data_IF_670825284604
#
_entry.id   IF_670825284604
#
_cell.length_a   1.000
_cell.length_b   1.000
_cell.length_c   1.000
_cell.angle_alpha   90.00
_cell.angle_beta   90.00
_cell.angle_gamma   90.00
#
_symmetry.space_group_name_H-M   'P 1'
#
loop_
_entity.id
_entity.type
_entity.pdbx_description
1 polymer ?
#
# COMPACT_ATOMS: atom_id res chain seq x y z
N UNK A 1 -5.04 -3.36 -12.26
CA UNK A 1 -4.22 -2.27 -11.60
C UNK A 1 -4.46 -0.99 -11.94
N UNK A 2 -4.55 -0.51 -13.65
CA UNK A 2 -5.34 0.37 -14.02
C UNK A 2 -6.68 1.26 -13.20
N UNK A 3 -7.82 -0.54 -13.75
CA UNK A 3 -8.64 -0.36 -13.31
C UNK A 3 -9.32 0.73 -11.65
N UNK A 4 -8.23 -0.32 -10.71
CA UNK A 4 -8.23 0.28 -9.09
C UNK A 4 -7.65 1.62 -9.77
N UNK A 5 -6.55 1.65 -10.17
CA UNK A 5 -5.81 3.64 -9.59
C UNK A 5 -6.97 4.52 -9.97
N UNK A 6 -7.30 4.23 -11.37
CA UNK A 6 -8.64 4.87 -11.44
C UNK A 6 -10.03 5.46 -11.22
N UNK A 7 -10.67 4.05 -10.79
CA UNK A 7 -12.01 3.82 -10.62
C UNK A 7 -12.09 4.37 -9.19
N UNK A 8 -13.60 4.07 -8.47
CA UNK A 8 -13.69 4.90 -7.05
C UNK A 8 -13.36 3.32 -6.27
N UNK A 9 -13.10 4.15 -5.02
CA UNK A 9 -12.81 3.02 -3.95
C UNK A 9 -13.88 2.95 -3.65
N UNK A 10 -14.53 1.58 -3.31
CA UNK A 10 -15.95 0.51 -3.20
C UNK A 10 -15.94 0.95 -1.73
N UNK A 11 -14.75 0.25 -1.08
CA UNK A 11 -14.86 -0.27 0.48
C UNK A 11 -14.67 -1.74 0.22
N UNK A 12 -14.53 -2.77 -1.01
CA UNK A 12 -14.58 -4.09 -1.18
C UNK A 12 -12.92 -4.27 -0.88
N UNK A 13 -12.00 -4.60 0.35
CA UNK A 13 -10.65 -4.73 0.00
C UNK A 13 -9.41 -5.94 -0.97
N UNK A 14 -10.82 -6.10 -1.30
CA UNK A 14 -10.23 -7.34 -2.76
C UNK A 14 -10.09 -6.79 -3.90
N UNK A 15 -10.28 -5.10 -3.75
CA UNK A 15 -10.91 -4.60 -5.32
C UNK A 15 -9.11 -3.99 -5.59
N UNK A 16 -8.00 -4.32 -4.42
CA UNK A 16 -6.67 -3.89 -4.39
C UNK A 16 -5.95 -5.30 -5.04
N UNK A 17 -4.92 -4.89 -6.46
CA UNK A 17 -4.38 -5.76 -6.61
C UNK A 17 -3.67 -6.76 -5.87
N UNK A 18 -3.51 -8.07 -5.91
CA UNK A 18 -2.66 -9.03 -4.69
C UNK A 18 -3.51 -8.67 -3.70
N UNK A 19 -4.75 -8.59 -3.09
CA UNK A 19 -5.34 -9.17 -2.06
C UNK A 19 -6.47 -10.00 -2.18
N UNK A 20 -6.52 -11.36 -1.98
CA UNK A 20 -7.20 -12.30 -2.81
C UNK A 20 -7.96 -12.37 -1.60
N UNK A 21 -9.17 -13.06 -1.78
CA UNK A 21 -9.56 -13.29 0.36
C UNK A 21 -9.00 -14.21 1.32
N UNK A 22 -7.54 -14.66 1.32
CA UNK A 22 -7.02 -15.26 2.03
C UNK A 22 -5.85 -14.13 2.90
N UNK A 23 -5.57 -13.18 1.76
CA UNK A 23 -4.95 -11.61 2.27
C UNK A 23 -6.27 -11.05 3.12
N UNK A 24 -7.26 -10.70 2.75
CA UNK A 24 -8.61 -10.25 3.53
C UNK A 24 -8.43 -10.66 4.67
N UNK A 25 -8.50 -12.16 4.89
CA UNK A 25 -8.44 -13.07 5.88
C UNK A 25 -8.03 -12.11 7.70
N UNK A 26 -6.37 -11.87 6.76
CA UNK A 26 -5.19 -11.93 7.48
C UNK A 26 -5.23 -10.70 7.60
N UNK A 27 -5.38 -9.15 7.24
CA UNK A 27 -5.87 -8.04 8.04
C UNK A 27 -6.84 -8.31 8.05
N UNK A 28 -8.22 -8.57 8.34
CA UNK A 28 -8.83 -8.60 9.36
C UNK A 28 -9.33 -9.45 10.47
N UNK A 29 -8.04 -10.14 10.50
CA UNK A 29 -7.91 -10.97 11.89
C UNK A 29 -6.72 -10.77 12.59
N UNK A 30 -5.44 -9.77 13.39
CA UNK A 30 -5.00 -9.05 13.93
C UNK A 30 -4.85 -9.32 15.39
N UNK A 31 -4.31 -10.14 15.83
CA UNK A 31 -4.25 -10.52 17.13
C UNK A 31 -3.74 -8.71 17.93
N UNK A 32 -4.91 -8.22 19.11
CA UNK A 32 -4.07 -7.04 19.61
C UNK A 32 -4.28 -5.51 18.65
N UNK A 33 -4.81 -5.57 17.79
CA UNK A 33 -4.59 -4.41 16.99
C UNK A 33 -6.64 -4.29 16.59
N UNK A 34 -6.64 -3.30 15.76
CA UNK A 34 -7.96 -3.19 15.05
C UNK A 34 -7.41 -3.93 13.67
N UNK A 35 -8.39 -4.91 13.11
CA UNK A 35 -8.13 -5.29 12.08
C UNK A 35 -8.63 -4.30 11.10
N UNK A 36 -7.93 -4.28 9.65
CA UNK A 36 -8.79 -3.80 8.27
C UNK A 36 -9.59 -4.50 7.26
N UNK A 37 -10.46 -4.02 7.33
CA UNK A 37 -11.43 -4.71 6.83
C UNK A 37 -12.08 -4.13 5.10
N UNK A 38 -11.54 -2.99 4.89
CA UNK A 38 -12.26 -2.59 3.72
C UNK A 38 -11.06 -1.75 3.02
N UNK A 39 -11.14 -1.05 1.82
CA UNK A 39 -9.82 -0.55 1.33
C UNK A 39 -9.58 0.59 2.25
N UNK A 40 -10.75 1.84 2.27
CA UNK A 40 -10.48 2.89 3.37
C UNK A 40 -9.17 3.07 4.16
N UNK A 41 -9.56 1.77 4.96
CA UNK A 41 -8.48 1.67 6.17
C UNK A 41 -7.22 1.18 5.80
N UNK A 42 -6.94 0.85 4.56
CA UNK A 42 -6.22 0.22 4.44
C UNK A 42 -5.39 1.57 3.98
N UNK A 43 -5.33 2.21 2.67
CA UNK A 43 -5.42 3.31 2.90
C UNK A 43 -5.12 4.57 3.61
N UNK A 44 -5.64 4.48 4.49
CA UNK A 44 -5.53 5.03 6.08
C UNK A 44 -4.16 4.86 6.47
N UNK A 45 -3.92 3.41 6.83
CA UNK A 45 -2.72 2.50 7.25
C UNK A 45 -1.80 3.08 6.62
N UNK A 46 -1.62 3.13 4.79
CA UNK A 46 -0.36 3.44 4.20
C UNK A 46 -0.32 5.24 4.57
N UNK A 47 -1.32 5.68 4.55
CA UNK A 47 -1.06 7.29 4.97
C UNK A 47 -0.52 7.37 6.20
N UNK A 48 -1.09 7.03 7.45
CA UNK A 48 0.05 6.85 8.96
C UNK A 48 1.19 6.59 8.62
N UNK A 49 2.21 5.43 7.87
CA UNK A 49 3.34 5.27 7.74
C UNK A 49 3.94 6.83 6.69
N UNK A 50 3.39 7.82 6.19
CA UNK A 50 4.20 9.01 5.41
C UNK A 50 4.87 9.55 6.83
N UNK A 51 5.59 9.53 8.02
CA UNK A 51 6.14 9.75 8.42
C UNK A 51 6.69 9.38 9.85
N UNK A 52 7.43 9.60 10.49
CA UNK A 52 7.31 11.43 10.72
C UNK A 52 7.86 12.74 9.85
N UNK A 53 7.41 13.67 9.57
CA UNK A 53 7.47 14.34 8.43
C UNK A 53 8.83 15.78 9.22
N UNK A 54 9.60 15.53 9.07
CA UNK A 54 10.14 17.06 10.04
C UNK A 54 11.55 17.45 8.81
N UNK A 55 11.75 18.88 9.05
CA UNK A 55 13.16 19.61 8.26
C UNK A 55 14.06 18.59 8.01
N UNK A 56 14.50 17.52 9.04
CA UNK A 56 15.80 16.78 8.89
C UNK A 56 15.57 15.59 8.54
N UNK A 57 14.19 15.26 8.42
CA UNK A 57 13.74 13.73 8.58
C UNK A 57 12.15 13.49 8.14
N UNK A 58 12.17 13.31 6.82
CA UNK A 58 11.08 13.20 5.64
C UNK A 58 11.11 11.77 5.27
N UNK A 59 10.10 11.30 5.32
CA UNK A 59 9.98 9.86 4.90
C UNK A 59 9.75 10.18 2.98
N UNK A 60 11.04 9.21 2.71
CA UNK A 60 10.33 9.97 1.10
C UNK A 60 9.85 8.51 0.27
N UNK A 61 9.70 9.05 -0.88
CA UNK A 61 8.21 7.64 -1.77
C UNK A 61 8.73 6.71 -1.45
N UNK A 62 10.46 6.04 -1.55
CA UNK A 62 10.99 4.86 -1.59
C UNK A 62 10.17 4.47 -0.20
N UNK A 63 10.89 4.90 0.81
CA UNK A 63 10.84 4.26 2.45
C UNK A 63 9.52 4.31 2.75
N UNK A 64 8.50 4.84 2.53
CA UNK A 64 7.42 5.04 2.86
C UNK A 64 6.69 3.76 2.17
N UNK A 65 6.61 3.46 1.15
CA UNK A 65 6.67 1.82 -0.23
C UNK A 65 6.87 0.69 1.31
N UNK A 66 8.19 0.97 1.61
CA UNK A 66 9.55 -0.20 2.17
C UNK A 66 8.54 -0.11 3.49
N UNK A 67 7.86 0.74 4.17
CA UNK A 67 7.16 0.83 5.97
C UNK A 67 5.93 -0.06 5.59
N UNK A 68 5.42 -0.05 4.62
CA UNK A 68 4.02 -0.20 4.49
C UNK A 68 4.22 -1.83 3.82
N UNK A 69 5.33 -2.15 2.92
CA UNK A 69 5.46 -3.85 2.73
C UNK A 69 6.09 -4.22 4.18
N UNK A 70 6.65 -3.43 4.77
CA UNK A 70 6.88 -4.15 6.30
C UNK A 70 5.96 -4.74 7.11
N UNK A 71 5.13 -3.78 6.99
CA UNK A 71 3.95 -4.05 7.82
C UNK A 71 2.96 -4.85 7.18
N UNK A 72 3.01 -4.85 6.23
CA UNK A 72 1.97 -6.36 5.62
C UNK A 72 2.79 -7.57 5.54
N UNK A 73 3.71 -7.26 5.64
CA UNK A 73 4.44 -8.95 6.16
C UNK A 73 4.45 -9.39 7.84
N UNK A 74 4.23 -8.42 8.45
CA UNK A 74 3.83 -8.34 9.92
C UNK A 74 2.26 -8.84 10.03
N UNK A 75 1.57 -8.68 9.37
CA UNK A 75 0.33 -8.68 9.61
C UNK A 75 -0.21 -10.27 8.33
N UNK A 76 1.12 -10.97 7.95
CA UNK A 76 1.33 -12.15 7.09
C UNK A 76 1.08 -12.38 5.60
N UNK A 77 1.21 -11.28 5.29
CA UNK A 77 1.24 -10.88 4.10
C UNK A 77 2.72 -10.93 3.17
N UNK A 78 3.39 -12.05 2.14
CA UNK A 78 4.56 -12.35 2.00
C UNK A 78 4.34 -12.31 0.79
N UNK A 79 3.35 -12.10 -0.04
CA UNK A 79 3.05 -12.45 -2.11
C UNK A 79 2.66 -11.21 -2.18
N UNK A 80 2.67 -10.80 -3.62
CA UNK A 80 2.44 -9.91 -4.33
C UNK A 80 2.67 -8.41 -3.74
N UNK A 81 3.92 -8.19 -3.34
CA UNK A 81 4.64 -6.98 -3.33
C UNK A 81 4.73 -5.88 -3.85
N UNK A 82 4.86 -5.59 -5.31
CA UNK A 82 4.38 -4.54 -5.92
C UNK A 82 2.85 -4.72 -6.53
N UNK A 83 2.49 -5.36 -6.31
CA UNK A 83 0.80 -5.49 -7.22
C UNK A 83 -0.05 -5.02 -5.71
N UNK A 84 0.34 -4.76 -4.74
CA UNK A 84 -0.36 -4.07 -3.46
C UNK A 84 0.59 -2.92 -3.46
N UNK A 85 1.51 -2.64 -3.13
CA UNK A 85 2.25 -1.72 -2.46
C UNK A 85 1.92 -0.14 -3.78
N UNK A 86 2.31 -0.98 -5.19
CA UNK A 86 2.50 0.26 -6.61
C UNK A 86 0.66 0.56 -6.69
N UNK A 87 -0.38 -0.28 -6.41
CA UNK A 87 -1.19 0.08 -6.43
C UNK A 87 -1.95 0.96 -5.35
N UNK A 88 -1.37 0.79 -4.14
CA UNK A 88 -2.27 1.69 -2.88
C UNK A 88 -1.25 3.48 -3.09
N UNK A 89 0.18 3.12 -3.26
CA UNK A 89 0.63 4.44 -3.59
C UNK A 89 0.11 5.16 -5.03
N UNK A 90 0.22 4.43 -6.01
CA UNK A 90 -0.33 5.44 -7.29
C UNK A 90 -1.58 5.88 -7.21
N UNK A 91 -2.23 4.91 -6.75
CA UNK A 91 -4.00 5.49 -5.92
C UNK A 91 -3.55 6.65 -4.94
N UNK A 92 -3.53 6.72 -4.25
CA UNK A 92 -3.41 7.45 -3.24
C UNK A 92 -2.73 9.22 -3.78
N UNK A 93 -1.53 8.67 -4.61
CA UNK A 93 -0.87 10.12 -5.46
C UNK A 93 -1.61 10.46 -6.11
N UNK A 94 -2.99 10.07 -7.00
CA UNK A 94 -3.61 10.33 -7.65
C UNK A 94 -4.84 11.29 -6.53
N UNK A 95 -5.27 11.05 -5.24
CA UNK A 95 -5.99 11.59 -4.26
C UNK A 95 -5.09 13.16 -3.82
N UNK A 96 -3.70 12.59 -2.88
CA UNK A 96 -2.50 13.41 -2.54
C UNK A 96 -1.28 13.50 -3.70
N UNK A 97 -1.02 14.36 -4.38
CA UNK A 97 -0.40 14.22 -5.09
C UNK A 97 1.14 15.09 -4.44
N UNK A 98 2.22 13.83 -4.96
CA UNK A 98 3.58 14.16 -4.02
C UNK A 98 3.85 13.29 -3.04
N UNK A 99 2.78 12.32 -2.59
CA UNK A 99 2.76 11.55 -1.82
C UNK A 99 3.82 10.39 -2.28
N UNK A 100 3.62 9.73 -3.54
CA UNK A 100 4.29 8.74 -4.26
C UNK A 100 5.17 9.38 -5.38
N UNK A 101 6.53 8.80 -5.84
CA UNK A 101 7.27 9.12 -7.29
C UNK A 101 7.14 7.87 -7.69
N UNK A 102 6.38 7.72 -8.77
CA UNK A 102 6.85 6.45 -9.58
C UNK A 102 8.46 6.12 -10.36
N UNK A 103 8.74 7.66 -10.80
CA UNK A 103 9.84 7.28 -11.21
C UNK A 103 10.92 6.73 -10.40
N UNK A 104 11.17 6.84 -9.23
CA UNK A 104 11.86 6.31 -8.78
C UNK A 104 11.88 4.86 -8.26
N UNK A 105 11.04 4.54 -9.01
CA UNK A 105 10.39 2.51 -9.26
C UNK A 105 10.54 1.93 -10.72
N UNK A 106 10.91 2.79 -11.55
CA UNK A 106 10.96 2.29 -12.66
C UNK A 106 11.94 1.84 -12.95
N UNK A 107 12.96 1.28 -12.23
CA UNK A 107 14.29 0.58 -12.24
C UNK A 107 13.70 -0.98 -11.80
N UNK A 108 13.04 -0.80 -10.51
CA UNK A 108 13.21 -2.64 -10.04
C UNK A 108 12.22 -3.86 -11.08
N UNK A 109 11.30 -3.25 -11.96
CA UNK A 109 10.71 -3.98 -12.68
C UNK A 109 11.28 -4.62 -13.82
N UNK A 110 12.34 -4.41 -14.11
CA UNK A 110 12.96 -4.89 -15.04
C UNK A 110 13.88 -6.27 -15.00
N UNK A 111 13.84 -6.93 -13.79
CA UNK A 111 14.37 -8.11 -13.74
C UNK A 111 13.68 -9.33 -13.50
N UNK A 112 12.37 -9.61 -14.05
CA UNK A 112 11.78 -10.97 -13.11
C UNK A 112 11.79 -11.36 -15.69
N UNK A 113 12.62 -12.41 -15.39
CA UNK A 113 12.94 -12.95 -16.78
C UNK A 113 11.88 -14.36 -16.21
#
# INVERSE_FOLDING_TARGET
MMDFIRGSVTGDITEVPGIGPAAAKKLANVEGEEGITNTYQLIGKFLMLKGPDTDTNKVESFEHCEKFWYWLQAMGISAHRSAIVKAIAQKVNGLLPGVYDPDLYEDEDDEEE
#
